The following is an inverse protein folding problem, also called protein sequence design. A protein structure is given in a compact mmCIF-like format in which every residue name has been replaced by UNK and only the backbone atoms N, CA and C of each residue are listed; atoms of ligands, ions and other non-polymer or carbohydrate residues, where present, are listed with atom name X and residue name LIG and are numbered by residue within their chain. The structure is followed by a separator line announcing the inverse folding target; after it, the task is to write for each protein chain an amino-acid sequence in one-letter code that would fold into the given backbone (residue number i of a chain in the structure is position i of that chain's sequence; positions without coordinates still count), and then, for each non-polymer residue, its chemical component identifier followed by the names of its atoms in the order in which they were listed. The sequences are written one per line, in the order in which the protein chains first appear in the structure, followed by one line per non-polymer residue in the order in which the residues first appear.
data_IF_894729480288
#
_entry.id   IF_894729480288
#
_cell.length_a   1.000
_cell.length_b   1.000
_cell.length_c   1.000
_cell.angle_alpha   90.00
_cell.angle_beta   90.00
_cell.angle_gamma   90.00
#
_symmetry.space_group_name_H-M   'P 1'
#
loop_
_entity.id
_entity.type
_entity.pdbx_description
1 polymer ?
#
# COMPACT_ATOMS: atom_id res chain seq x y z
N UNK A 1 2.67 -7.43 2.34
CA UNK A 1 1.90 -7.24 0.67
C UNK A 1 0.30 -6.95 0.76
N UNK A 2 0.31 -8.54 0.62
CA UNK A 2 -1.07 -8.42 0.80
C UNK A 2 -2.12 -7.89 0.98
N UNK A 3 -1.83 -8.19 2.48
CA UNK A 3 -3.13 -7.02 3.57
C UNK A 3 -3.14 -5.67 2.65
N UNK A 4 -2.12 -4.92 2.71
CA UNK A 4 -2.37 -3.33 1.92
C UNK A 4 -3.17 -3.68 0.70
N UNK A 5 -2.67 -4.56 -0.10
CA UNK A 5 -3.37 -4.96 -1.65
C UNK A 5 -4.82 -5.27 -1.05
N UNK A 6 -5.30 -6.35 -0.04
CA UNK A 6 -7.03 -5.97 -0.30
C UNK A 6 -7.62 -4.85 0.56
N UNK A 7 -6.97 -4.10 1.16
CA UNK A 7 -7.35 -2.84 1.59
C UNK A 7 -7.63 -2.08 1.03
N UNK A 8 -6.64 -1.97 -0.22
CA UNK A 8 -7.00 -0.82 -1.49
C UNK A 8 -7.71 -1.51 -2.09
N UNK A 9 -8.62 -2.50 -2.58
CA UNK A 9 -9.61 -3.32 -2.91
C UNK A 9 -10.62 -3.17 -2.51
N UNK A 10 -10.14 -2.98 -1.04
CA UNK A 10 -11.65 -2.93 0.05
C UNK A 10 -12.52 -1.63 -0.54
N UNK A 11 -11.55 -0.54 -0.09
CA UNK A 11 -12.18 0.83 -0.03
C UNK A 11 -12.48 1.10 -1.66
N UNK A 12 -12.25 0.41 -2.76
CA UNK A 12 -12.62 0.41 -4.59
C UNK A 12 -14.11 0.02 -4.61
N UNK A 13 -13.96 -1.07 -3.66
CA UNK A 13 -15.39 -1.77 -3.67
C UNK A 13 -16.75 -0.75 -2.97
N UNK A 14 -16.00 -0.42 -1.64
CA UNK A 14 -16.95 0.79 -0.79
C UNK A 14 -17.23 1.99 -1.52
N UNK A 15 -16.34 2.65 -2.40
CA UNK A 15 -16.91 3.69 -3.59
C UNK A 15 -17.94 2.90 -4.48
N UNK A 16 -17.40 2.24 -5.46
CA UNK A 16 -18.59 1.38 -5.92
C UNK A 16 -20.11 1.41 -5.92
N UNK A 17 -19.57 0.92 -4.23
CA UNK A 17 -21.47 0.85 -3.68
C UNK A 17 -21.62 1.71 -3.22
N UNK A 18 -20.87 2.90 -2.32
CA UNK A 18 -21.66 4.14 -2.21
C UNK A 18 -22.11 5.22 -3.48
N UNK A 19 -21.30 5.27 -4.44
CA UNK A 19 -20.91 6.47 -5.18
C UNK A 19 -22.32 6.46 -5.77
N UNK A 20 -22.71 5.25 -6.40
CA UNK A 20 -24.09 5.42 -7.58
C UNK A 20 -25.35 6.12 -6.84
N UNK A 21 -25.45 6.31 -5.23
CA UNK A 21 -26.56 6.37 -4.46
C UNK A 21 -26.39 7.34 -3.85
N UNK A 22 -25.31 8.13 -3.98
CA UNK A 22 -24.93 9.59 -3.24
C UNK A 22 -24.43 10.61 -4.33
N UNK A 23 -24.83 11.80 -3.60
CA UNK A 23 -23.87 12.77 -4.51
C UNK A 23 -22.78 12.72 -4.77
N UNK A 24 -22.21 13.90 -5.55
CA UNK A 24 -20.41 13.46 -5.15
C UNK A 24 -19.73 14.38 -4.39
N UNK A 25 -20.42 15.70 -4.07
CA UNK A 25 -20.03 15.93 -2.10
C UNK A 25 -19.86 15.14 -1.33
N UNK A 26 -21.32 14.35 -1.02
CA UNK A 26 -21.28 13.54 0.27
C UNK A 26 -20.28 12.12 -0.32
N UNK A 27 -20.06 11.87 -1.48
CA UNK A 27 -19.14 10.56 -1.73
C UNK A 27 -17.72 11.27 -0.99
N UNK A 28 -17.35 12.68 -1.33
CA UNK A 28 -15.74 13.19 -0.89
C UNK A 28 -16.27 13.04 0.89
N UNK A 29 -17.30 13.23 1.73
CA UNK A 29 -17.12 13.54 2.56
C UNK A 29 -17.43 12.06 3.18
N UNK A 30 -17.77 11.81 2.65
CA UNK A 30 -17.56 9.96 3.17
C UNK A 30 -16.00 9.10 3.32
N UNK A 31 -15.22 9.16 1.76
CA UNK A 31 -13.96 8.83 1.47
C UNK A 31 -13.26 9.96 2.78
N UNK A 32 -12.97 11.17 2.92
CA UNK A 32 -12.71 11.92 3.97
C UNK A 32 -12.74 11.21 5.14
N UNK A 33 -13.33 10.59 5.95
CA UNK A 33 -13.58 9.76 7.38
C UNK A 33 -12.85 8.66 7.34
N UNK A 34 -12.21 7.91 6.43
CA UNK A 34 -11.05 6.68 6.40
C UNK A 34 -9.61 7.69 6.70
N UNK A 35 -9.58 8.62 6.19
CA UNK A 35 -8.12 9.38 6.52
C UNK A 35 -8.35 10.14 7.65
N UNK A 36 -9.20 10.55 7.99
CA UNK A 36 -9.28 11.36 9.69
C UNK A 36 -9.28 10.63 10.77
N UNK A 37 -10.16 8.78 10.67
CA UNK A 37 -9.50 8.33 11.61
C UNK A 37 -8.72 7.62 11.83
N UNK A 38 -7.43 7.47 10.22
CA UNK A 38 -6.56 6.99 10.29
C UNK A 38 -5.80 7.98 10.91
N UNK A 39 -5.45 9.36 10.87
CA UNK A 39 -5.19 10.07 11.72
C UNK A 39 -5.13 10.48 13.37
N UNK A 40 -6.08 9.77 13.72
CA UNK A 40 -6.60 10.17 14.76
C UNK A 40 -6.24 8.91 15.69
N UNK A 41 -6.34 7.95 14.92
CA UNK A 41 -5.28 6.47 15.46
C UNK A 41 -4.24 6.42 15.18
N UNK A 42 -3.48 6.96 14.52
CA UNK A 42 -1.94 7.00 14.24
C UNK A 42 -1.17 7.84 15.28
N UNK A 43 -1.86 8.40 16.07
CA UNK A 43 -1.25 9.24 17.30
C UNK A 43 -0.63 8.50 18.75
N UNK A 44 -1.15 7.16 18.37
CA UNK A 44 -1.38 5.94 19.45
C UNK A 44 -0.10 5.12 18.95
N UNK A 45 0.30 5.17 17.69
CA UNK A 45 1.31 3.97 17.07
C UNK A 45 2.43 4.46 17.69
N UNK A 46 3.30 3.93 18.04
CA UNK A 46 4.54 3.84 18.53
C UNK A 46 5.38 3.95 17.33
N UNK A 47 6.55 5.34 17.59
CA UNK A 47 7.50 5.16 16.18
C UNK A 47 7.95 3.62 15.49
N UNK A 48 8.16 3.75 14.29
CA UNK A 48 8.88 2.51 13.82
C UNK A 48 10.51 2.42 14.49
N UNK A 49 10.32 1.24 15.42
CA UNK A 49 11.84 0.50 15.61
C UNK A 49 13.13 0.22 14.97
N UNK A 50 12.54 0.86 13.16
CA UNK A 50 13.70 0.73 12.53
C UNK A 50 14.33 2.14 12.65
N UNK A 51 13.55 3.29 12.64
CA UNK A 51 14.01 4.85 12.98
C UNK A 51 14.98 5.07 14.24
N UNK A 52 14.21 3.86 15.53
CA UNK A 52 14.92 4.40 16.74
C UNK A 52 16.03 4.39 17.08
N UNK A 53 16.12 2.82 16.04
CA UNK A 53 17.97 2.58 15.96
C UNK A 53 18.59 3.45 15.50
N UNK A 54 18.46 3.79 14.15
CA UNK A 54 19.10 4.85 13.66
C UNK A 54 19.09 6.29 14.36
N UNK A 55 18.77 6.41 15.15
CA UNK A 55 18.70 7.94 15.93
C UNK A 55 19.86 7.20 17.18
N UNK A 56 20.12 6.01 17.38
CA UNK A 56 20.91 5.80 18.57
C UNK A 56 19.79 5.33 20.16
N UNK A 57 18.84 5.73 19.88
CA UNK A 57 17.89 5.19 20.91
C UNK A 57 17.46 3.81 21.08
N UNK A 58 18.28 3.21 21.43
CA UNK A 58 18.00 1.57 21.85
C UNK A 58 17.53 1.17 22.88
N UNK A 59 17.09 2.16 23.56
CA UNK A 59 16.42 2.01 24.77
C UNK A 59 14.60 1.66 23.98
N UNK A 60 13.97 3.19 23.53
CA UNK A 60 13.05 3.21 22.77
C UNK A 60 12.82 2.34 21.93
N UNK A 61 13.57 2.03 21.07
CA UNK A 61 13.67 0.75 19.84
C UNK A 61 13.00 -0.73 20.59
N UNK A 62 13.73 -1.45 21.58
CA UNK A 62 13.60 -2.37 22.91
C UNK A 62 12.00 -2.02 23.19
N UNK A 63 11.88 -1.13 23.48
CA UNK A 63 10.27 -0.76 24.44
C UNK A 63 9.22 -0.81 23.50
N UNK A 64 9.45 -0.33 22.32
CA UNK A 64 8.50 -0.40 20.95
C UNK A 64 8.65 -2.00 20.40
N UNK A 65 9.32 -2.79 20.50
CA UNK A 65 9.54 -4.27 19.75
C UNK A 65 9.37 -4.89 20.64
N UNK A 66 9.25 -4.75 22.08
CA UNK A 66 8.25 -5.35 23.31
C UNK A 66 7.01 -5.18 23.11
N UNK A 67 6.52 -3.87 22.87
CA UNK A 67 5.62 -3.66 22.90
C UNK A 67 4.45 -4.21 21.84
N UNK A 68 5.02 -4.46 19.95
CA UNK A 68 4.27 -4.85 19.46
C UNK A 68 4.88 -6.26 18.87
N UNK A 69 5.20 -7.01 19.71
CA UNK A 69 5.99 -8.60 19.76
C UNK A 69 5.19 -8.67 21.01
N UNK A 70 4.85 -8.79 21.75
CA UNK A 70 4.72 -9.41 23.25
C UNK A 70 5.54 -10.33 23.84
N UNK A 71 6.73 -10.33 24.26
CA UNK A 71 7.72 -11.62 24.55
C UNK A 71 9.44 -11.08 24.59
N UNK A 72 10.16 -11.55 24.96
CA UNK A 72 11.10 -11.73 25.90
C UNK A 72 12.69 -11.37 24.61
N UNK A 73 12.36 -11.70 23.45
CA UNK A 73 13.74 -11.00 22.12
C UNK A 73 13.66 -10.19 21.44
N UNK A 74 13.16 -8.70 22.12
CA UNK A 74 13.54 -7.90 21.59
C UNK A 74 14.20 -7.22 21.62
N UNK A 75 15.09 -7.55 22.29
CA UNK A 75 16.84 -6.91 22.40
C UNK A 75 17.50 -7.40 20.91
N UNK A 76 17.53 -9.28 21.02
CA UNK A 76 17.68 -9.79 19.54
C UNK A 76 17.70 -9.15 18.35
N UNK A 77 16.22 -9.03 18.41
CA UNK A 77 15.53 -8.11 17.06
C UNK A 77 16.61 -6.45 16.76
N UNK A 78 16.76 -5.80 18.06
CA UNK A 78 17.09 -4.65 17.84
C UNK A 78 18.76 -5.03 17.58
N UNK A 79 19.32 -5.58 17.89
CA UNK A 79 20.42 -6.46 17.91
C UNK A 79 20.73 -6.64 15.76
N UNK A 80 19.53 -7.05 15.33
CA UNK A 80 19.90 -7.65 14.02
C UNK A 80 19.53 -6.40 12.88
N UNK A 81 18.39 -5.74 13.91
CA UNK A 81 18.07 -4.21 13.01
C UNK A 81 19.48 -3.60 12.85
N UNK A 82 20.32 -3.53 14.31
CA UNK A 82 21.73 -2.60 14.18
C UNK A 82 22.56 -2.85 13.17
N UNK A 83 23.09 -4.85 13.34
CA UNK A 83 23.50 -5.44 12.37
C UNK A 83 23.13 -5.05 10.47
N UNK A 84 22.01 -4.97 10.47
CA UNK A 84 21.49 -4.89 9.19
C UNK A 84 22.30 -3.12 8.81
N UNK A 85 21.81 -2.11 9.80
CA UNK A 85 22.10 -0.63 9.59
C UNK A 85 23.28 -0.71 9.31
N UNK A 86 24.27 -1.28 10.23
CA UNK A 86 25.60 -1.18 10.30
C UNK A 86 26.41 -1.52 8.48
N UNK A 87 25.97 -3.02 7.72
CA UNK A 87 26.21 -3.18 6.79
C UNK A 87 25.57 -2.31 5.78
N UNK A 88 24.22 -2.13 6.08
CA UNK A 88 23.74 -0.71 4.66
C UNK A 88 24.41 0.41 4.96
N UNK A 89 25.13 0.56 5.93
CA UNK A 89 25.78 2.11 6.06
C UNK A 89 27.24 2.22 5.74
N UNK A 90 27.85 1.02 4.62
CA UNK A 90 28.90 0.78 4.22
C UNK A 90 29.07 2.03 2.89
N UNK A 91 27.96 2.32 2.25
CA UNK A 91 28.04 2.62 1.22
C UNK A 91 26.87 4.40 1.52
N UNK A 92 27.78 5.18 0.95
CA UNK A 92 26.66 6.58 1.19
C UNK A 92 25.47 6.12 0.70
N UNK A 93 24.14 6.86 0.99
CA UNK A 93 23.05 6.68 0.48
C UNK A 93 22.52 8.00 -0.22
N UNK A 94 23.11 8.38 -1.08
CA UNK A 94 23.21 9.30 -2.31
C UNK A 94 22.28 8.46 -3.33
N UNK A 95 21.32 9.36 -3.68
CA UNK A 95 20.56 9.04 -4.88
C UNK A 95 21.25 8.90 -6.08
N UNK A 96 22.48 9.54 -6.30
CA UNK A 96 23.26 9.20 -6.98
C UNK A 96 24.13 8.29 -7.53
N UNK A 97 24.74 7.66 -5.74
CA UNK A 97 24.83 5.64 -6.34
C UNK A 97 23.70 4.87 -6.88
N UNK A 98 22.68 5.43 -6.92
CA UNK A 98 21.67 4.60 -7.18
C UNK A 98 22.03 3.94 -8.44
N UNK A 99 21.80 5.20 -9.46
CA UNK A 99 22.23 5.14 -10.80
C UNK A 99 23.63 5.17 -11.57
N UNK A 100 24.69 4.83 -10.29
CA UNK A 100 26.00 5.05 -10.65
C UNK A 100 26.65 3.45 -10.46
N UNK A 101 26.41 2.66 -9.83
CA UNK A 101 26.42 1.53 -9.78
C UNK A 101 25.31 0.68 -10.74
N UNK A 102 26.01 -0.54 -11.33
CA UNK A 102 25.29 -1.02 -12.98
C UNK A 102 24.17 -2.03 -12.33
N UNK A 103 24.43 -2.87 -11.47
CA UNK A 103 23.91 -3.56 -10.61
C UNK A 103 22.29 -3.36 -9.77
N UNK A 104 22.53 -1.94 -9.59
CA UNK A 104 21.35 -1.19 -8.89
C UNK A 104 20.49 -0.87 -10.06
N UNK A 105 21.28 -0.26 -11.02
CA UNK A 105 20.75 0.83 -11.95
C UNK A 105 19.96 -0.45 -12.85
N UNK A 106 19.98 -1.53 -12.96
CA UNK A 106 19.31 -2.30 -14.05
C UNK A 106 18.30 -2.97 -13.44
N UNK A 107 18.30 -3.25 -12.15
CA UNK A 107 17.08 -3.39 -10.97
C UNK A 107 16.56 -2.37 -10.91
N UNK A 108 16.65 -0.87 -10.86
CA UNK A 108 15.68 0.22 -10.84
C UNK A 108 14.98 0.45 -12.65
N UNK A 109 15.99 0.48 -13.22
CA UNK A 109 15.21 0.29 -14.81
C UNK A 109 14.29 -0.76 -14.80
N UNK A 110 14.46 -2.11 -14.81
CA UNK A 110 13.38 -3.28 -14.16
C UNK A 110 12.07 -2.91 -13.59
N UNK A 111 12.53 -2.62 -12.16
CA UNK A 111 11.59 -2.31 -11.79
C UNK A 111 10.40 -0.61 -12.22
N UNK A 112 11.33 0.37 -12.84
CA UNK A 112 11.00 1.03 -13.47
C UNK A 112 10.00 0.91 -15.23
N UNK A 113 10.18 -0.01 -15.36
CA UNK A 113 9.75 -0.39 -16.96
C UNK A 113 8.29 -1.13 -16.17
N UNK A 114 8.63 -2.18 -15.43
CA UNK A 114 7.54 -2.99 -15.13
C UNK A 114 6.37 -2.05 -14.47
N UNK A 115 6.13 -1.30 -13.60
CA UNK A 115 5.96 -0.05 -12.92
C UNK A 115 5.11 0.77 -14.30
N UNK A 116 6.06 0.87 -15.37
CA UNK A 116 5.50 2.16 -16.66
C UNK A 116 4.27 0.51 -17.37
N UNK A 117 4.73 -0.61 -17.19
CA UNK A 117 3.78 -1.60 -17.95
C UNK A 117 2.35 -1.98 -17.45
N UNK A 118 2.73 -1.83 -16.36
CA UNK A 118 1.29 -1.42 -15.44
C UNK A 118 0.64 -0.69 -15.26
N UNK A 119 0.87 0.84 -15.64
CA UNK A 119 0.14 1.68 -15.93
C UNK A 119 -0.35 2.10 -17.23
N UNK A 120 0.94 1.72 -18.06
CA UNK A 120 0.31 1.83 -19.57
C UNK A 120 -0.88 0.84 -19.87
N UNK A 121 -0.94 -0.67 -19.48
CA UNK A 121 -2.09 -1.12 -19.28
C UNK A 121 -3.17 -0.51 -19.13
N UNK A 122 -3.18 0.39 -19.02
CA UNK A 122 -4.99 0.86 -18.70
C UNK A 122 -5.48 0.53 -17.69
N UNK A 123 -5.11 -0.05 -16.86
CA UNK A 123 -6.14 -0.48 -15.49
C UNK A 123 -6.30 0.97 -14.68
N UNK A 124 -5.72 1.86 -14.62
CA UNK A 124 -5.99 3.13 -13.98
C UNK A 124 -6.89 4.11 -14.53
N UNK A 125 -7.15 3.74 -16.12
CA UNK A 125 -8.09 4.68 -17.04
C UNK A 125 -9.67 3.62 -16.88
N UNK A 126 -9.49 1.80 -16.76
CA UNK A 126 -10.40 1.28 -16.57
C UNK A 126 -11.21 1.45 -15.33
N UNK A 127 -10.41 1.29 -14.16
CA UNK A 127 -10.76 2.12 -12.81
C UNK A 127 -11.51 3.02 -12.80
N UNK A 128 -11.13 4.01 -13.47
CA UNK A 128 -11.88 5.38 -13.00
C UNK A 128 -13.19 4.94 -13.97
N UNK A 129 -13.16 4.96 -15.22
CA UNK A 129 -14.19 5.16 -16.09
C UNK A 129 -14.84 3.72 -15.93
N UNK A 130 -14.98 3.04 -15.56
CA UNK A 130 -15.65 1.73 -15.22
C UNK A 130 -16.97 2.05 -15.60
N UNK A 131 -17.52 2.69 -14.58
CA UNK A 131 -19.77 2.75 -14.72
C UNK A 131 -19.39 3.36 -16.49
N UNK A 132 -18.74 4.37 -16.50
CA UNK A 132 -19.11 4.84 -18.12
C UNK A 132 -18.82 4.05 -19.50
N UNK A 133 -17.24 3.05 -18.99
CA UNK A 133 -17.54 1.56 -20.08
C UNK A 133 -18.38 1.26 -20.39
N UNK A 134 -18.98 0.84 -19.08
CA UNK A 134 -19.87 -0.64 -19.25
C UNK A 134 -21.52 0.08 -19.49
N UNK A 135 -21.52 1.56 -19.34
CA UNK A 135 -23.07 2.34 -20.26
C UNK A 135 -22.55 2.29 -21.48
N UNK A 136 -21.37 2.68 -22.33
CA UNK A 136 -21.03 2.71 -23.59
C UNK A 136 -21.03 0.89 -24.15
N UNK A 137 -21.24 0.16 -23.42
CA UNK A 137 -21.06 -1.20 -23.64
C UNK A 137 -22.83 -1.90 -24.44
N UNK A 138 -23.61 -0.78 -24.24
CA UNK A 138 -25.20 -1.37 -24.04
C UNK A 138 -25.48 -2.41 -23.20
N UNK A 139 -24.83 -2.78 -22.00
CA UNK A 139 -24.90 -4.30 -21.28
C UNK A 139 -26.14 -3.71 -21.01
N UNK A 140 -27.26 -5.19 -20.50
CA UNK A 140 -28.78 -5.37 -20.19
C UNK A 140 -28.59 -5.64 -18.44
N UNK A 141 -27.37 -5.00 -18.14
CA UNK A 141 -27.34 -4.29 -16.58
C UNK A 141 -27.34 -3.45 -16.81
N UNK A 142 -27.91 -2.25 -15.65
CA UNK A 142 -27.29 -1.12 -15.37
C UNK A 142 -25.81 -1.45 -14.98
N UNK A 143 -25.53 -0.29 -15.37
CA UNK A 143 -23.70 0.03 -15.23
C UNK A 143 -23.01 -0.19 -13.78
N UNK A 144 -24.18 0.50 -12.95
CA UNK A 144 -23.63 0.91 -11.54
C UNK A 144 -23.72 -1.12 -10.92
N UNK A 145 -24.54 -1.63 -11.09
CA UNK A 145 -24.07 -3.45 -10.83
C UNK A 145 -23.33 -3.95 -11.20
N UNK A 146 -22.73 -3.57 -12.36
CA UNK A 146 -21.51 -3.88 -13.28
C UNK A 146 -20.30 -3.77 -12.80
N UNK A 147 -20.52 -2.14 -12.41
CA UNK A 147 -18.91 -1.59 -11.72
C UNK A 147 -18.84 -2.18 -10.20
N UNK A 148 -20.03 -2.43 -9.13
CA UNK A 148 -19.88 -3.09 -7.86
C UNK A 148 -19.22 -4.53 -8.22
N UNK A 149 -19.75 -5.34 -9.08
CA UNK A 149 -19.51 -6.62 -9.54
C UNK A 149 -17.87 -6.74 -9.92
N UNK A 150 -17.40 -5.86 -10.63
CA UNK A 150 -15.85 -5.60 -10.91
C UNK A 150 -15.29 -5.55 -9.69
N UNK A 151 -15.69 -4.57 -8.82
CA UNK A 151 -14.91 -4.29 -7.68
C UNK A 151 -14.80 -5.92 -6.71
N UNK A 152 -15.97 -6.36 -7.05
CA UNK A 152 -16.05 -7.39 -5.92
C UNK A 152 -14.88 -8.99 -6.52
N UNK A 153 -15.11 -8.74 -7.60
CA UNK A 153 -13.92 -9.74 -8.63
C UNK A 153 -12.44 -9.40 -8.60
N UNK A 154 -12.57 -7.88 -8.52
CA UNK A 154 -11.22 -7.60 -8.20
C UNK A 154 -10.33 -7.68 -6.68
N UNK A 155 -11.44 -7.83 -5.89
CA UNK A 155 -11.34 -7.66 -4.48
C UNK A 155 -10.54 -9.50 -4.15
N UNK A 156 -11.69 -10.36 -4.83
CA UNK A 156 -11.21 -11.96 -4.62
C UNK A 156 -9.76 -12.24 -5.10
N UNK A 157 -9.90 -11.46 -6.55
CA UNK A 157 -8.63 -11.78 -7.07
C UNK A 157 -7.36 -11.21 -5.94
N UNK A 158 -7.20 -10.30 -5.81
CA UNK A 158 -6.13 -9.18 -4.79
C UNK A 158 -6.32 -9.86 -3.62
N UNK A 159 -7.25 -10.50 -2.97
CA UNK A 159 -6.87 -11.34 -1.79
C UNK A 159 -6.36 -12.90 -2.35
N UNK A 160 -6.67 -13.78 -3.07
CA UNK A 160 -6.22 -15.05 -3.77
C UNK A 160 -4.83 -14.84 -4.28
N UNK A 161 -4.63 -13.75 -4.99
CA UNK A 161 -3.53 -13.99 -5.66
C UNK A 161 -2.30 -14.03 -4.76
N UNK A 162 -1.64 -13.68 -3.71
CA UNK A 162 -0.73 -13.37 -2.83
C UNK A 162 -0.92 -14.51 -2.01
N UNK A 163 -2.15 -15.59 -2.01
CA UNK A 163 -2.23 -16.54 -1.20
C UNK A 163 -1.12 -17.57 -1.99
N UNK A 164 -1.79 -17.76 -3.15
CA UNK A 164 -1.03 -18.76 -4.53
C UNK A 164 -0.03 -18.73 -4.81
N UNK A 165 0.50 -17.35 -5.05
CA UNK A 165 1.96 -17.12 -5.87
C UNK A 165 3.08 -16.94 -4.25
#
# INVERSE_FOLDING_TARGET
SAFLLTCRCLGMLMEFCIGPYVSYHTLIVASLVAPVLYLLCHFKVPESPYYLVIKGDRVRAVKTVASLRGGMSAEEIVTQIQGFIERSNTGSKSFKNLVATPGTTKGLLMTMLLLALQQLSGITAMLTYTEQLFLLSESKLSASVSAILFGAVYLIVSAVGPVVA
#
